data_IF_427691292196
#
_entry.id   IF_427691292196
#
_cell.length_a   1.000
_cell.length_b   1.000
_cell.length_c   1.000
_cell.angle_alpha   90.00
_cell.angle_beta   90.00
_cell.angle_gamma   90.00
#
_symmetry.space_group_name_H-M   'P 1'
#
loop_
_entity.id
_entity.type
_entity.pdbx_description
1 polymer ?
#
# COMPACT_ATOMS: atom_id res chain seq x y z
N UNK A 1 9.21 -26.97 -1.26
CA UNK A 1 9.84 -25.77 -0.76
C UNK A 1 8.69 -24.50 -1.31
N UNK A 2 8.68 -23.77 -0.68
CA UNK A 2 7.13 -22.70 -1.09
C UNK A 2 7.64 -21.62 -1.62
N UNK A 3 7.58 -21.64 -2.85
CA UNK A 3 8.33 -20.75 -4.01
C UNK A 3 7.07 -19.17 -3.66
N UNK A 4 7.39 -18.63 -3.12
CA UNK A 4 6.43 -17.65 -2.82
C UNK A 4 6.98 -16.84 -4.59
N UNK A 5 5.66 -17.14 -5.27
CA UNK A 5 5.68 -16.72 -6.57
C UNK A 5 4.54 -14.98 -6.27
N UNK A 6 6.01 -13.91 -7.14
CA UNK A 6 5.90 -12.79 -6.80
C UNK A 6 6.47 -12.03 -6.41
N UNK A 7 6.27 -10.29 -6.29
CA UNK A 7 7.61 -9.61 -5.49
C UNK A 7 6.52 -9.30 -4.25
N UNK A 8 7.59 -9.73 -2.84
CA UNK A 8 6.91 -9.62 -1.76
C UNK A 8 6.34 -8.48 -1.41
N UNK A 9 7.73 -7.48 -1.70
CA UNK A 9 7.16 -5.81 -1.36
C UNK A 9 5.81 -5.14 -1.26
N UNK A 10 5.64 -5.50 -2.41
CA UNK A 10 3.92 -4.92 -3.27
C UNK A 10 2.76 -5.75 -3.10
N UNK A 11 2.72 -7.05 -1.84
CA UNK A 11 1.38 -7.40 -2.15
C UNK A 11 0.20 -7.24 -1.15
N UNK A 12 -1.11 -7.24 -1.50
CA UNK A 12 -1.65 -7.16 -0.96
C UNK A 12 -2.01 -7.91 0.14
N UNK A 13 -2.87 -7.31 1.30
CA UNK A 13 -2.92 -8.31 2.55
C UNK A 13 -3.76 -9.64 2.26
N UNK A 14 -5.10 -9.74 0.96
CA UNK A 14 -5.32 -11.12 0.31
C UNK A 14 -4.77 -11.63 -0.08
N UNK A 15 -3.86 -11.20 -1.05
CA UNK A 15 -2.83 -12.15 -1.95
C UNK A 15 -1.96 -12.73 -0.74
N UNK A 16 -1.58 -12.38 -0.09
CA UNK A 16 -0.76 -12.96 1.40
C UNK A 16 -1.70 -14.29 1.74
N UNK A 17 -2.77 -13.56 2.13
CA UNK A 17 -3.94 -14.46 2.96
C UNK A 17 -4.35 -15.74 1.45
N UNK A 18 -4.49 -15.81 0.49
CA UNK A 18 -4.76 -16.69 -0.86
C UNK A 18 -5.98 -16.74 -0.45
N UNK A 19 -6.62 -15.37 -0.53
CA UNK A 19 -8.69 -15.27 -0.48
C UNK A 19 -8.41 -14.91 -1.87
N UNK A 20 -10.00 -14.61 -2.45
CA UNK A 20 -10.22 -14.30 -3.79
C UNK A 20 -9.78 -12.67 -3.75
N UNK A 21 -9.67 -12.51 -4.72
CA UNK A 21 -8.86 -10.83 -4.74
C UNK A 21 -10.08 -10.21 -5.65
N UNK A 22 -10.05 -8.74 -5.75
CA UNK A 22 -10.63 -7.98 -6.62
C UNK A 22 -9.82 -6.65 -7.08
N UNK A 23 -10.18 -5.36 -7.83
CA UNK A 23 -9.57 -4.69 -8.39
C UNK A 23 -8.84 -3.69 -7.13
N UNK A 24 -9.27 -4.16 -5.60
CA UNK A 24 -8.93 -3.27 -4.28
C UNK A 24 -7.86 -3.72 -4.31
N UNK A 25 -7.13 -4.87 -4.86
CA UNK A 25 -6.02 -5.44 -3.88
C UNK A 25 -4.96 -4.30 -4.96
N UNK A 26 -5.06 -4.07 -6.31
CA UNK A 26 -4.14 -3.38 -7.34
C UNK A 26 -4.38 -2.06 -6.64
N UNK A 27 -5.23 -1.57 -5.95
CA UNK A 27 -5.29 -0.02 -5.23
C UNK A 27 -4.93 -0.09 -4.10
N UNK A 28 -4.24 -0.99 -3.38
CA UNK A 28 -3.44 -1.43 -2.57
C UNK A 28 -1.77 -1.67 -2.88
N UNK A 29 -1.40 -2.16 -3.87
CA UNK A 29 -0.22 -2.17 -4.25
C UNK A 29 0.02 -1.25 -5.00
N UNK A 30 -0.63 -0.12 -5.80
CA UNK A 30 -0.67 1.25 -6.04
C UNK A 30 0.13 1.86 -4.66
N UNK A 31 -0.96 1.82 -3.91
CA UNK A 31 -0.65 2.68 -2.25
C UNK A 31 0.95 2.30 -2.50
N UNK A 32 1.04 1.19 -2.12
CA UNK A 32 3.16 0.59 -1.62
C UNK A 32 3.81 1.29 -2.84
N UNK A 33 3.48 1.46 -4.24
CA UNK A 33 4.43 2.22 -5.24
C UNK A 33 4.30 3.90 -4.72
N UNK A 34 3.25 4.31 -4.40
CA UNK A 34 3.41 5.68 -4.60
C UNK A 34 3.91 6.22 -3.01
N UNK A 35 3.84 4.95 -1.88
CA UNK A 35 4.52 5.22 -0.42
C UNK A 35 5.85 5.12 -1.32
N UNK A 36 6.75 3.99 -1.94
CA UNK A 36 8.47 3.92 -2.15
C UNK A 36 8.47 5.42 -2.93
N UNK A 37 7.80 5.49 -4.01
CA UNK A 37 7.53 7.73 -4.67
C UNK A 37 8.13 8.21 -4.17
N UNK A 38 6.89 8.42 -3.25
CA UNK A 38 7.04 9.73 -2.40
C UNK A 38 7.88 9.90 -1.15
N UNK A 39 8.60 8.06 -0.77
CA UNK A 39 9.76 8.27 0.41
C UNK A 39 11.26 8.33 -0.22
N UNK A 40 11.02 7.00 -1.34
CA UNK A 40 12.36 6.57 -1.63
C UNK A 40 12.81 5.27 -1.03
N UNK A 41 11.70 4.56 -0.38
CA UNK A 41 11.90 3.29 0.11
C UNK A 41 10.80 2.88 0.48
N UNK A 42 10.51 1.54 0.82
CA UNK A 42 9.33 0.67 0.87
C UNK A 42 8.71 0.89 2.56
N UNK A 43 7.69 1.16 2.63
CA UNK A 43 6.44 0.97 3.72
C UNK A 43 6.80 -0.32 4.49
N UNK A 44 7.26 -1.22 4.47
CA UNK A 44 7.57 -2.49 4.90
C UNK A 44 9.12 -3.13 4.44
N UNK A 45 10.12 -3.14 5.52
CA UNK A 45 11.27 -4.50 5.71
C UNK A 45 11.41 -5.50 6.24
N UNK A 46 11.82 -6.55 5.78
CA UNK A 46 12.03 -7.47 6.89
C UNK A 46 13.14 -8.46 6.69
N UNK A 47 13.76 -9.25 7.40
CA UNK A 47 14.83 -10.66 7.18
C UNK A 47 14.65 -11.27 6.02
N UNK A 48 13.56 -11.52 5.72
CA UNK A 48 12.96 -12.65 4.76
C UNK A 48 11.61 -12.12 4.12
N UNK A 49 11.41 -12.55 2.92
CA UNK A 49 10.26 -12.80 2.11
C UNK A 49 8.68 -12.84 2.81
N UNK A 50 8.92 -13.63 3.45
CA UNK A 50 7.74 -14.07 4.36
C UNK A 50 7.60 -13.08 5.61
N UNK A 51 8.58 -12.24 6.23
CA UNK A 51 8.23 -11.46 6.74
C UNK A 51 7.68 -9.77 6.53
N UNK A 52 8.14 -9.58 5.43
CA UNK A 52 7.79 -8.63 4.40
C UNK A 52 6.09 -9.14 4.23
N UNK A 53 5.57 -10.24 3.55
CA UNK A 53 4.36 -10.70 3.74
C UNK A 53 3.86 -10.70 4.68
N UNK A 54 4.03 -10.95 5.74
CA UNK A 54 3.18 -10.88 6.94
C UNK A 54 2.91 -9.50 7.56
N UNK A 55 4.24 -8.80 7.40
CA UNK A 55 3.87 -6.70 7.70
C UNK A 55 2.88 -6.63 6.60
N UNK A 56 2.60 -6.55 5.85
CA UNK A 56 1.46 -6.72 4.81
C UNK A 56 -0.15 -6.72 5.30
N UNK A 57 0.30 -8.18 5.64
CA UNK A 57 -1.22 -8.73 6.77
C UNK A 57 -1.88 -7.75 7.98
N UNK A 58 -0.43 -7.82 8.60
CA UNK A 58 -0.79 -7.31 10.17
C UNK A 58 -0.32 -5.96 10.12
N UNK A 59 0.80 -5.36 10.17
CA UNK A 59 1.20 -4.11 10.40
C UNK A 59 0.36 -3.13 9.87
N UNK A 60 0.39 -1.72 10.65
CA UNK A 60 0.09 -0.70 9.78
C UNK A 60 1.05 0.25 9.26
N UNK A 61 0.92 0.51 7.99
CA UNK A 61 2.28 1.20 7.49
C UNK A 61 2.89 2.62 8.13
N UNK A 62 3.77 2.79 8.31
CA UNK A 62 4.38 4.03 8.99
C UNK A 62 4.04 5.39 7.97
N UNK A 63 2.98 6.47 8.71
CA UNK A 63 3.11 7.59 7.91
C UNK A 63 4.12 8.14 6.73
N UNK A 64 3.98 7.86 5.54
CA UNK A 64 5.15 8.35 4.92
C UNK A 64 5.81 9.98 5.17
N UNK A 65 5.13 10.74 6.27
CA UNK A 65 5.90 11.75 6.25
C UNK A 65 7.51 11.77 7.24
N UNK A 66 6.77 9.81 7.96
CA UNK A 66 8.02 10.05 8.79
C UNK A 66 9.55 9.58 7.93
N UNK A 67 9.50 9.42 6.38
CA UNK A 67 10.14 9.28 5.82
C UNK A 67 10.78 10.65 5.14
N UNK A 68 9.86 11.41 4.35
CA UNK A 68 9.43 12.37 3.69
C UNK A 68 8.74 13.86 4.46
N UNK A 69 9.55 14.55 5.73
CA UNK A 69 8.91 15.45 6.32
C UNK A 69 8.13 16.65 5.36
N UNK A 70 8.66 17.05 4.20
CA UNK A 70 8.23 17.59 3.22
C UNK A 70 6.50 17.21 2.71
N UNK A 71 6.32 16.39 2.70
CA UNK A 71 5.02 15.08 1.90
C UNK A 71 3.87 16.63 2.64
N UNK A 72 3.21 16.46 1.29
CA UNK A 72 1.83 16.96 1.63
C UNK A 72 1.04 16.18 2.19
N UNK A 73 0.23 16.29 3.65
CA UNK A 73 -0.51 15.45 4.26
C UNK A 73 -1.80 15.25 3.51
N UNK A 74 -1.73 15.41 2.68
CA UNK A 74 -3.16 14.93 1.76
C UNK A 74 -3.04 13.86 1.10
N UNK A 75 -1.26 14.20 0.13
CA UNK A 75 -0.96 12.71 -0.38
C UNK A 75 -0.46 11.99 0.80
N UNK A 76 0.42 11.94 2.15
CA UNK A 76 0.67 11.26 2.76
C UNK A 76 -1.15 10.05 3.24
N UNK A 77 -2.08 11.23 3.60
CA UNK A 77 -3.74 10.38 3.59
C UNK A 77 -4.58 9.59 3.03
N UNK A 78 -3.69 9.92 1.38
CA UNK A 78 -4.23 8.85 0.31
C UNK A 78 -3.66 7.89 -0.11
N UNK A 79 -2.44 7.78 0.31
CA UNK A 79 -1.19 6.33 0.60
C UNK A 79 -1.62 5.68 1.55
N UNK A 80 -1.97 6.20 2.51
CA UNK A 80 -2.51 5.28 4.14
C UNK A 80 -3.79 5.10 3.98
N UNK A 81 -4.27 5.63 2.81
CA UNK A 81 -6.03 4.88 2.46
C UNK A 81 -5.96 3.96 1.59
N UNK A 82 -5.36 3.94 0.43
CA UNK A 82 -5.00 2.72 -0.28
C UNK A 82 -4.31 1.20 0.67
N UNK A 83 -3.31 1.91 1.24
CA UNK A 83 -2.80 0.57 2.32
C UNK A 83 -3.37 0.36 3.39
N UNK A 84 -4.98 0.49 3.37
CA UNK A 84 -5.56 -0.28 4.38
C UNK A 84 -5.95 -1.74 4.58
N UNK A 85 -5.46 -2.39 5.70
CA UNK A 85 -5.99 -3.80 5.58
C UNK A 85 -7.39 -4.64 5.23
N UNK A 86 -8.24 -3.62 5.41
CA UNK A 86 -9.73 -3.99 4.99
C UNK A 86 -9.97 -3.65 3.74
N UNK A 87 -10.84 -4.36 3.10
CA UNK A 87 -10.57 -3.95 1.12
C UNK A 87 -11.87 -2.72 1.32
N UNK A 88 -12.73 -2.93 2.49
CA UNK A 88 -13.79 -1.61 2.20
C UNK A 88 -13.85 -0.65 3.05
N UNK A 89 -12.29 0.10 3.86
CA UNK A 89 -11.49 0.80 3.60
C UNK A 89 -10.83 1.67 3.01
N UNK A 90 -10.64 0.84 2.00
CA UNK A 90 -9.84 1.36 0.85
C UNK A 90 -10.95 1.99 0.03
N UNK A 91 -10.09 2.97 -0.92
CA UNK A 91 -11.29 3.47 -2.07
C UNK A 91 -12.08 2.06 -3.18
N UNK A 92 -12.93 2.45 -3.54
CA UNK A 92 -14.24 1.57 -3.91
C UNK A 92 -14.13 1.56 -5.45
N UNK A 93 -13.23 2.27 -6.18
CA UNK A 93 -13.04 2.36 -7.50
C UNK A 93 -11.02 3.30 -7.84
N UNK A 94 -10.79 2.70 -8.73
CA UNK A 94 -9.98 3.33 -9.49
C UNK A 94 -9.90 5.20 -9.60
N UNK A 95 -11.55 5.06 -9.87
CA UNK A 95 -12.01 6.60 -10.45
C UNK A 95 -11.95 7.64 -8.74
N UNK A 96 -11.96 6.84 -7.69
CA UNK A 96 -12.12 7.51 -6.79
C UNK A 96 -10.66 7.86 -6.36
N UNK A 97 -9.96 6.96 -6.44
CA UNK A 97 -8.31 7.46 -5.91
C UNK A 97 -7.65 8.54 -6.67
N UNK A 98 -7.95 8.83 -8.33
CA UNK A 98 -7.73 9.78 -9.41
C UNK A 98 -8.31 10.77 -8.83
N UNK A 99 -9.69 10.96 -8.82
CA UNK A 99 -10.29 12.37 -7.94
C UNK A 99 -9.65 13.06 -7.04
N UNK A 100 -9.26 11.94 -6.06
CA UNK A 100 -8.29 12.47 -4.73
C UNK A 100 -7.27 12.85 -4.81
N UNK A 101 -6.10 11.91 -6.13
CA UNK A 101 -4.94 12.58 -6.19
C UNK A 101 -4.97 13.85 -6.93
N UNK A 102 -6.01 14.07 -7.97
CA UNK A 102 -6.05 15.19 -8.82
C UNK A 102 -6.43 16.50 -7.43
N UNK A 103 -7.37 16.21 -7.25
CA UNK A 103 -7.38 17.66 -5.74
C UNK A 103 -6.47 18.05 -5.10
N UNK A 104 -4.98 17.38 -4.89
CA UNK A 104 -4.03 17.85 -4.39
C UNK A 104 -3.31 18.64 -5.25
N UNK A 105 -3.14 18.30 -6.78
CA UNK A 105 -2.34 19.23 -7.35
C UNK A 105 -3.14 20.26 -8.29
N UNK A 106 -4.55 20.27 -8.34
CA UNK A 106 -5.07 21.72 -8.38
C UNK A 106 -4.90 22.73 -7.23
#
# INVERSE_FOLDING_TARGET
TGTVVGTPDYMSPEQARGVPLDFRSDIYSTGVVLYEIFTGSLPFEGDSPLAVVLKHVQEKPPPPQTKNPKLDARISAIILRCMQKGVDERYQSVNELYEALTRVTA
#
